data_IF_121427452614
#
_entry.id   IF_121427452614
#
_cell.length_a   1.000
_cell.length_b   1.000
_cell.length_c   1.000
_cell.angle_alpha   90.00
_cell.angle_beta   90.00
_cell.angle_gamma   90.00
#
_symmetry.space_group_name_H-M   'P 1'
#
loop_
_entity.id
_entity.type
_entity.pdbx_description
1 polymer ?
#
# COMPACT_ATOMS: atom_id res chain seq x y z
N UNK A 1 16.03 -2.21 5.46
CA UNK A 1 15.58 -1.40 4.67
C UNK A 1 16.11 -0.63 3.76
N UNK A 2 15.13 -0.36 2.42
CA UNK A 2 15.81 0.57 1.60
C UNK A 2 15.11 1.87 1.60
N UNK A 3 15.86 2.93 1.30
CA UNK A 3 15.01 4.77 1.25
C UNK A 3 13.85 4.04 0.52
N UNK A 4 12.90 3.99 0.78
CA UNK A 4 11.93 3.65 -0.61
C UNK A 4 11.42 4.55 -1.01
N UNK A 5 11.35 6.55 -0.80
CA UNK A 5 10.69 7.31 -1.66
C UNK A 5 11.92 7.69 -2.05
N UNK A 6 13.05 7.93 -1.98
CA UNK A 6 14.63 8.15 -2.42
C UNK A 6 14.60 7.37 -3.34
N UNK A 7 14.54 5.60 -3.78
CA UNK A 7 15.12 4.70 -4.52
C UNK A 7 14.33 4.04 -4.92
N UNK A 8 12.99 3.83 -4.72
CA UNK A 8 11.78 2.84 -5.54
C UNK A 8 11.22 3.81 -6.25
N UNK A 9 10.14 3.41 -6.99
CA UNK A 9 8.98 3.57 -8.12
C UNK A 9 7.75 3.35 -6.36
N UNK A 10 6.92 4.09 -6.79
CA UNK A 10 5.44 4.01 -6.06
C UNK A 10 5.09 3.15 -5.51
N UNK A 11 5.37 2.12 -6.33
CA UNK A 11 4.61 0.35 -6.01
C UNK A 11 6.30 -0.51 -6.06
N UNK A 12 7.56 -0.06 -5.68
CA UNK A 12 8.21 -0.65 -4.87
C UNK A 12 9.18 -1.25 -5.97
N UNK A 13 9.50 -0.71 -7.74
CA UNK A 13 10.55 -1.26 -7.92
C UNK A 13 11.61 -0.50 -7.94
N UNK A 14 12.60 -0.62 -9.27
CA UNK A 14 14.14 0.40 -8.68
C UNK A 14 13.37 1.10 -10.60
N UNK A 15 13.50 2.04 -10.98
CA UNK A 15 13.61 3.25 -11.39
C UNK A 15 13.97 2.69 -12.83
N UNK A 16 15.09 2.25 -13.45
CA UNK A 16 15.62 1.33 -13.82
C UNK A 16 15.68 -0.11 -14.81
N UNK A 17 14.85 -0.83 -13.56
CA UNK A 17 14.31 -2.31 -13.72
C UNK A 17 13.13 -2.57 -13.30
N UNK A 18 12.34 -2.14 -13.56
CA UNK A 18 11.03 -2.43 -13.46
C UNK A 18 10.29 -3.58 -12.86
N UNK A 19 10.80 -4.60 -13.81
CA UNK A 19 10.83 -6.28 -13.25
C UNK A 19 11.04 -6.54 -12.14
N UNK A 20 12.15 -5.93 -11.86
CA UNK A 20 12.71 -5.86 -9.52
C UNK A 20 11.92 -5.37 -8.96
N UNK A 21 10.88 -5.93 -8.41
CA UNK A 21 10.01 -5.45 -7.06
C UNK A 21 10.31 -6.00 -5.86
N UNK A 22 10.99 -4.97 -4.95
CA UNK A 22 10.81 -5.15 -3.18
C UNK A 22 9.53 -5.45 -2.70
N UNK A 23 9.65 -5.80 -1.69
CA UNK A 23 8.63 -6.16 -0.37
C UNK A 23 9.18 -6.85 0.82
N UNK A 24 8.08 -6.23 1.69
CA UNK A 24 8.31 -6.62 3.47
C UNK A 24 9.22 -5.88 3.97
N UNK A 25 9.99 -6.14 5.06
CA UNK A 25 10.80 -5.43 5.71
C UNK A 25 11.56 -4.94 4.78
N UNK A 26 12.24 -5.33 3.68
CA UNK A 26 13.43 -4.25 2.75
C UNK A 26 12.58 -2.82 2.44
N UNK A 27 11.40 -2.86 2.04
CA UNK A 27 10.83 -1.70 1.82
C UNK A 27 10.46 -0.70 2.91
N UNK A 28 10.26 -0.97 4.10
CA UNK A 28 10.42 -0.39 4.74
C UNK A 28 8.75 -0.64 6.01
N UNK A 29 8.37 -1.56 5.34
CA UNK A 29 7.29 -2.08 6.13
C UNK A 29 7.49 -2.84 7.93
N UNK A 30 6.65 -2.53 8.63
CA UNK A 30 7.49 -3.74 9.95
C UNK A 30 5.96 -4.51 10.31
N UNK A 31 6.37 -5.74 10.73
CA UNK A 31 5.37 -6.84 11.12
C UNK A 31 5.28 -7.49 10.01
N UNK A 32 4.39 -9.12 10.50
CA UNK A 32 4.57 -10.23 9.33
C UNK A 32 3.42 -9.74 8.69
N UNK A 33 1.97 -9.35 8.99
CA UNK A 33 1.08 -9.01 8.44
C UNK A 33 1.36 -8.04 6.99
N UNK A 34 1.98 -7.25 7.27
CA UNK A 34 2.22 -6.14 6.56
C UNK A 34 3.49 -6.55 5.42
N UNK A 35 3.98 -7.34 5.92
CA UNK A 35 5.06 -7.99 4.69
C UNK A 35 4.31 -9.21 3.87
N UNK A 36 3.44 -9.95 4.49
CA UNK A 36 2.64 -10.63 3.51
C UNK A 36 2.14 -9.80 2.60
N UNK A 37 1.57 -9.04 3.25
CA UNK A 37 0.53 -8.05 1.80
C UNK A 37 1.06 -6.99 0.99
N UNK A 38 2.31 -6.52 1.63
CA UNK A 38 3.26 -6.08 0.48
C UNK A 38 3.73 -6.87 -0.31
N UNK A 39 4.28 -8.65 0.07
CA UNK A 39 4.34 -8.88 -0.74
C UNK A 39 3.49 -9.91 -1.45
N UNK A 40 2.08 -9.48 -1.64
CA UNK A 40 1.15 -9.59 -2.73
C UNK A 40 1.24 -9.05 -3.23
N UNK A 41 1.57 -7.68 -2.78
CA UNK A 41 1.09 -6.85 -4.00
C UNK A 41 2.10 -6.90 -4.93
N UNK A 42 3.10 -6.33 -4.41
CA UNK A 42 4.49 -6.40 -5.35
C UNK A 42 4.53 -8.03 -6.32
N UNK A 43 3.80 -9.14 -6.26
CA UNK A 43 3.79 -10.08 -6.86
C UNK A 43 2.40 -9.85 -8.10
N UNK A 44 1.71 -9.02 -7.68
CA UNK A 44 0.43 -8.73 -8.11
C UNK A 44 0.74 -7.91 -9.80
N UNK A 45 1.67 -6.84 -8.69
CA UNK A 45 2.27 -5.15 -9.61
C UNK A 45 3.21 -5.99 -10.89
N UNK A 46 4.36 -6.98 -10.33
CA UNK A 46 5.19 -7.96 -11.34
C UNK A 46 4.25 -8.95 -12.25
N UNK A 47 3.36 -9.32 -12.12
CA UNK A 47 2.59 -9.73 -13.15
C UNK A 47 1.88 -9.64 -14.24
N UNK A 48 1.27 -8.00 -13.55
CA UNK A 48 0.95 -6.97 -14.33
C UNK A 48 1.68 -6.36 -15.30
N UNK A 49 2.84 -6.34 -14.98
CA UNK A 49 4.06 -5.61 -15.63
C UNK A 49 5.01 -6.82 -16.93
N UNK A 50 5.02 -7.77 -16.12
CA UNK A 50 5.39 -8.98 -17.33
C UNK A 50 4.23 -8.92 -18.80
N UNK A 51 3.33 -8.64 -18.05
CA UNK A 51 1.82 -8.60 -19.01
C UNK A 51 1.62 -7.41 -19.94
N UNK A 52 2.43 -6.24 -19.35
CA UNK A 52 2.18 -5.16 -19.95
C UNK A 52 1.67 -4.00 -19.91
N UNK A 53 1.14 -4.45 -18.35
CA UNK A 53 -0.08 -3.90 -17.70
C UNK A 53 0.81 -2.71 -16.87
N UNK A 54 0.06 -1.53 -16.50
CA UNK A 54 0.30 -0.40 -15.28
C UNK A 54 0.46 -1.15 -13.90
N UNK A 55 1.09 -1.17 -13.16
CA UNK A 55 0.56 -1.11 -11.68
C UNK A 55 -0.04 -0.81 -10.99
N UNK A 56 -0.49 -1.10 -10.32
CA UNK A 56 -2.18 -0.91 -9.38
C UNK A 56 -1.98 -1.28 -8.17
N UNK A 57 -2.14 0.01 -7.39
CA UNK A 57 -2.07 0.10 -5.84
C UNK A 57 -3.51 0.25 -5.44
N UNK A 58 -3.66 -0.58 -3.98
CA UNK A 58 -5.16 0.10 -3.81
C UNK A 58 -5.24 1.39 -3.09
N UNK A 59 -6.66 1.85 -2.78
CA UNK A 59 -6.76 3.23 -2.16
C UNK A 59 -5.91 3.32 -1.29
N UNK A 60 -5.96 4.75 -0.77
CA UNK A 60 -5.06 5.11 0.64
C UNK A 60 -6.23 5.07 2.19
N UNK A 61 -7.62 4.87 1.26
CA UNK A 61 -8.38 4.46 2.17
C UNK A 61 -8.48 3.28 2.95
N UNK A 62 -7.34 2.59 2.16
CA UNK A 62 -7.69 0.86 2.73
C UNK A 62 -5.93 1.25 3.83
N UNK A 63 -5.89 0.07 3.92
CA UNK A 63 -4.25 -0.34 5.41
C UNK A 63 -3.49 0.37 4.79
N UNK A 64 -3.07 -1.09 3.23
CA UNK A 64 -2.06 -1.15 2.74
C UNK A 64 -2.03 0.03 1.60
N UNK A 65 -3.05 0.52 0.99
CA UNK A 65 -2.66 1.65 0.18
C UNK A 65 -2.07 2.47 1.13
N UNK A 66 -2.72 3.20 2.32
CA UNK A 66 -2.24 3.96 3.45
C UNK A 66 -0.69 3.81 3.54
N UNK A 67 -0.27 2.72 3.85
CA UNK A 67 1.11 2.72 3.59
C UNK A 67 2.42 2.39 2.84
N UNK A 68 1.34 2.59 1.10
CA UNK A 68 2.38 2.67 0.32
C UNK A 68 2.29 4.28 -0.07
N UNK A 69 1.41 5.16 0.38
CA UNK A 69 0.70 6.49 0.65
C UNK A 69 2.16 7.07 1.44
N UNK A 70 2.27 6.65 2.46
CA UNK A 70 3.79 7.02 3.52
C UNK A 70 5.42 6.12 2.69
N UNK A 71 4.73 5.53 1.87
CA UNK A 71 6.39 4.57 1.80
C UNK A 71 6.74 5.35 0.56
N UNK A 72 5.61 6.13 -0.36
CA UNK A 72 6.18 6.83 -1.14
C UNK A 72 6.15 8.35 -0.94
N UNK A 73 5.56 8.87 -0.03
CA UNK A 73 6.08 10.61 0.38
C UNK A 73 6.63 10.71 1.39
N UNK A 74 6.84 9.82 2.39
CA UNK A 74 7.70 10.10 3.30
C UNK A 74 8.67 11.02 2.83
N UNK A 75 9.16 11.94 3.82
CA UNK A 75 10.72 12.83 3.58
C UNK A 75 11.95 11.52 3.24
N UNK A 76 12.53 11.56 2.42
CA UNK A 76 13.77 10.83 1.61
C UNK A 76 14.63 10.60 2.98
N UNK A 77 14.92 12.35 3.40
CA UNK A 77 16.14 11.96 4.70
C UNK A 77 15.76 11.77 5.76
N UNK A 78 14.42 11.59 6.22
CA UNK A 78 13.85 10.93 7.47
C UNK A 78 13.24 9.78 7.50
N UNK A 79 13.13 8.86 6.57
CA UNK A 79 12.26 8.16 6.06
C UNK A 79 12.55 7.27 7.25
N UNK A 80 11.56 6.63 8.23
CA UNK A 80 11.21 5.60 8.67
C UNK A 80 10.78 4.50 8.60
N UNK A 81 11.05 3.09 8.78
CA UNK A 81 9.75 2.07 9.20
C UNK A 81 8.90 2.30 9.40
N UNK A 82 7.42 1.65 8.96
CA UNK A 82 6.38 2.21 9.56
C UNK A 82 5.35 0.68 9.58
N UNK A 83 4.74 0.66 10.30
CA UNK A 83 3.89 -0.31 10.93
C UNK A 83 2.53 0.14 10.34
N UNK A 84 1.46 -0.85 10.25
CA UNK A 84 -0.29 -0.10 9.79
C UNK A 84 -0.90 0.19 11.35
N UNK A 85 -1.08 1.53 11.07
CA UNK A 85 -1.97 2.05 12.06
C UNK A 85 -2.71 3.19 11.43
N UNK A 86 -4.17 3.06 12.34
CA UNK A 86 -5.16 3.96 11.20
C UNK A 86 -5.01 5.35 11.17
N UNK A 87 -3.83 5.78 11.47
CA UNK A 87 -3.33 7.27 10.91
C UNK A 87 -2.63 7.70 9.72
N UNK A 88 -2.11 6.20 9.07
CA UNK A 88 -2.31 6.19 7.67
C UNK A 88 -3.27 5.91 6.60
N UNK A 89 -4.64 6.00 7.47
CA UNK A 89 -5.78 5.35 6.23
C UNK A 89 -6.86 7.02 6.28
N UNK A 90 -7.57 7.14 4.94
CA UNK A 90 -7.67 8.17 4.84
C UNK A 90 -8.81 8.55 6.08
N UNK A 91 -9.03 9.80 6.19
CA UNK A 91 -10.05 10.17 7.50
C UNK A 91 -11.41 9.79 6.52
N UNK A 92 -12.51 9.56 7.77
CA UNK A 92 -13.78 9.48 7.29
C UNK A 92 -14.38 10.90 7.20
N UNK A 93 -15.77 10.92 5.92
CA UNK A 93 -15.74 12.09 5.24
C UNK A 93 -16.83 12.95 6.41
N UNK A 94 -17.02 12.15 7.54
CA UNK A 94 -18.01 12.53 8.78
C UNK A 94 -17.64 12.03 10.24
N UNK A 95 -16.88 13.37 10.82
CA UNK A 95 -16.23 13.39 12.11
C UNK A 95 -17.20 12.38 13.00
N UNK A 96 -16.52 11.41 13.57
CA UNK A 96 -17.24 10.16 14.77
C UNK A 96 -16.17 10.48 16.30
N UNK A 97 -17.01 10.75 16.98
CA UNK A 97 -16.05 11.34 18.28
C UNK A 97 -15.95 10.06 19.01
N UNK A 98 -16.61 9.32 18.82
CA UNK A 98 -16.90 8.10 19.75
C UNK A 98 -15.36 6.72 18.82
N UNK A 99 -14.14 7.08 19.26
CA UNK A 99 -13.27 6.10 18.85
C UNK A 99 -13.23 4.89 18.54
N UNK A 100 -13.93 4.32 19.09
CA UNK A 100 -14.60 2.46 18.94
C UNK A 100 -15.45 2.63 17.82
N UNK A 101 -16.40 3.30 17.76
CA UNK A 101 -17.06 3.46 16.17
C UNK A 101 -16.90 4.13 15.02
N UNK A 102 -15.80 5.32 15.60
CA UNK A 102 -14.69 5.68 14.14
C UNK A 102 -13.56 4.19 13.44
N UNK A 103 -13.31 3.28 14.51
CA UNK A 103 -12.47 2.24 14.32
C UNK A 103 -13.07 1.44 13.17
N UNK A 104 -13.94 1.39 13.84
CA UNK A 104 -15.27 0.60 13.09
C UNK A 104 -15.43 0.62 11.51
N UNK A 105 -15.90 1.69 12.05
CA UNK A 105 -16.17 2.76 10.24
C UNK A 105 -15.17 2.98 8.97
N UNK A 106 -13.90 2.99 9.84
CA UNK A 106 -12.80 3.42 9.10
C UNK A 106 -12.29 1.63 8.36
N UNK A 107 -12.57 0.40 9.30
CA UNK A 107 -12.51 -0.88 8.98
C UNK A 107 -13.54 -1.34 7.77
N UNK A 108 -15.15 -1.13 8.07
CA UNK A 108 -15.94 -1.16 7.12
C UNK A 108 -15.62 -0.49 5.44
N UNK A 109 -14.93 0.77 5.46
CA UNK A 109 -14.81 1.26 4.73
C UNK A 109 -13.67 0.71 3.72
N UNK A 110 -12.59 0.73 4.48
CA UNK A 110 -11.07 -0.10 4.08
C UNK A 110 -11.70 -1.10 3.42
N UNK A 111 -12.22 -1.95 3.92
CA UNK A 111 -12.87 -3.25 3.20
C UNK A 111 -13.50 -3.53 2.39
N UNK A 112 -14.66 -2.62 1.87
CA UNK A 112 -15.33 -2.25 0.80
C UNK A 112 -14.44 -1.76 0.26
N UNK A 113 -13.54 -0.68 -0.12
CA UNK A 113 -13.05 -0.46 -0.76
C UNK A 113 -11.73 -0.87 -1.03
N UNK A 114 -11.21 -1.93 -0.81
CA UNK A 114 -10.11 -2.83 -0.87
C UNK A 114 -10.67 -4.10 -1.73
N UNK A 115 -11.78 -4.57 -1.52
CA UNK A 115 -12.49 -5.54 -2.66
C UNK A 115 -13.01 -4.93 -3.35
N UNK A 116 -13.70 -3.63 -3.54
CA UNK A 116 -13.96 -3.10 -5.05
C UNK A 116 -12.24 -2.50 -5.76
N UNK A 117 -11.68 -2.44 -5.29
CA UNK A 117 -10.57 -2.45 -5.74
C UNK A 117 -9.99 -3.73 -6.42
N UNK A 118 -9.86 -4.75 -5.35
CA UNK A 118 -9.53 -6.07 -6.28
C UNK A 118 -10.15 -6.81 -7.20
N UNK A 119 -11.65 -6.49 -7.44
CA UNK A 119 -12.62 -6.73 -8.41
C UNK A 119 -12.03 -5.89 -9.87
N UNK A 120 -11.57 -4.47 -9.59
CA UNK A 120 -11.37 -3.40 -10.76
C UNK A 120 -10.06 -3.38 -11.20
N UNK A 121 -9.10 -3.60 -10.66
CA UNK A 121 -7.58 -3.36 -10.88
C UNK A 121 -6.80 -4.18 -10.74
N UNK A 122 -7.65 -5.54 -9.35
CA UNK A 122 -6.73 -6.16 -8.63
C UNK A 122 -6.50 -7.77 -9.47
N UNK A 123 -7.15 -8.37 -10.16
CA UNK A 123 -7.51 -9.14 -11.25
C UNK A 123 -7.26 -9.17 -12.31
N UNK A 124 -6.46 -9.97 -13.25
CA UNK A 124 -5.88 -9.85 -14.48
C UNK A 124 -6.91 -10.24 -15.85
N UNK A 125 -8.53 -10.01 -15.24
CA UNK A 125 -9.44 -9.87 -15.40
C UNK A 125 -9.61 -8.28 -16.95
N UNK A 126 -8.69 -8.71 -17.76
CA UNK A 126 -8.80 -7.67 -19.22
C UNK A 126 -7.94 -8.59 -20.07
#
# INVERSE_FOLDING_TARGET
YLNFPGRLTPWGSLPGRHDLLFAGQLTGVEGYTESAASGLLSALNLDRLLSGKEPKLPPATTMLGGLYRYLRDADPKHFQPMNSNWGLVDPLPKRIRDKRKKREALAERAKDDFETWLRTDGSGSG
#
